data_IF_489928830196
#
_entry.id   IF_489928830196
#
_cell.length_a   1.000
_cell.length_b   1.000
_cell.length_c   1.000
_cell.angle_alpha   90.00
_cell.angle_beta   90.00
_cell.angle_gamma   90.00
#
_symmetry.space_group_name_H-M   'P 1'
#
loop_
_entity.id
_entity.type
_entity.pdbx_description
1 polymer ?
#
# COMPACT_ATOMS: atom_id res chain seq x y z
N UNK A 1 1.50 -1.09 27.76
CA UNK A 1 1.54 -1.70 26.61
C UNK A 1 0.73 -1.16 25.70
N UNK A 2 0.07 0.09 25.96
CA UNK A 2 -0.71 0.74 24.54
C UNK A 2 0.54 1.68 24.02
N UNK A 3 1.29 2.36 24.97
CA UNK A 3 2.82 2.76 24.21
C UNK A 3 3.42 2.33 23.45
N UNK A 4 3.54 0.42 23.41
CA UNK A 4 4.25 -0.37 22.92
C UNK A 4 3.61 -0.75 21.31
N UNK A 5 2.58 -0.69 21.56
CA UNK A 5 1.55 -0.96 20.54
C UNK A 5 1.64 0.21 19.36
N UNK A 6 1.51 1.36 19.61
CA UNK A 6 1.94 2.72 18.95
C UNK A 6 3.06 2.95 18.50
N UNK A 7 4.44 2.72 19.12
CA UNK A 7 5.70 2.68 19.13
C UNK A 7 6.03 1.33 17.92
N UNK A 8 4.95 0.03 18.41
CA UNK A 8 5.39 -0.67 16.88
C UNK A 8 4.66 -0.37 15.65
N UNK A 9 3.26 0.63 15.58
CA UNK A 9 3.15 0.39 14.76
C UNK A 9 3.85 1.94 13.79
N UNK A 10 4.23 2.96 14.05
CA UNK A 10 5.04 3.85 14.11
C UNK A 10 6.55 3.33 13.31
N UNK A 11 7.23 1.91 14.14
CA UNK A 11 8.39 1.94 13.40
C UNK A 11 7.76 0.85 12.03
N UNK A 12 6.63 -0.06 11.95
CA UNK A 12 6.13 -1.04 11.26
C UNK A 12 5.90 0.21 9.98
N UNK A 13 5.42 1.14 10.07
CA UNK A 13 4.95 2.26 8.88
C UNK A 13 6.71 2.64 8.45
N UNK A 14 7.12 2.75 9.32
CA UNK A 14 8.48 3.49 8.76
C UNK A 14 9.38 2.44 8.04
N UNK A 15 9.18 0.89 8.77
CA UNK A 15 10.00 -0.39 8.03
C UNK A 15 9.12 -0.39 6.58
N UNK A 16 8.28 -0.46 6.41
CA UNK A 16 7.26 -0.42 5.14
C UNK A 16 7.88 0.55 3.96
N UNK A 17 7.57 1.77 4.57
CA UNK A 17 8.17 2.69 3.66
C UNK A 17 9.35 2.64 2.90
N UNK A 18 10.45 2.53 4.24
CA UNK A 18 12.03 2.02 3.51
C UNK A 18 12.20 0.53 2.91
N UNK A 19 11.39 -0.85 3.28
CA UNK A 19 10.84 -1.64 2.09
C UNK A 19 10.56 -1.38 0.58
N UNK A 20 9.62 -0.35 1.01
CA UNK A 20 8.99 0.63 -0.36
C UNK A 20 10.48 0.82 -1.13
N UNK A 21 10.55 1.92 -0.54
CA UNK A 21 11.63 2.52 -1.36
C UNK A 21 12.61 1.87 -1.75
N UNK A 22 13.12 0.65 -0.64
CA UNK A 22 14.22 -0.32 -1.44
C UNK A 22 14.00 -1.46 -2.90
N UNK A 23 12.50 -1.76 -2.63
CA UNK A 23 12.29 -2.37 -3.48
C UNK A 23 11.67 -2.02 -4.78
N UNK A 24 11.23 -0.75 -4.55
CA UNK A 24 11.27 0.34 -5.82
C UNK A 24 12.27 0.96 -6.65
N UNK A 25 13.45 1.13 -5.76
CA UNK A 25 14.79 1.66 -6.12
C UNK A 25 15.75 -0.10 -6.76
N UNK A 26 15.16 -0.79 -6.18
CA UNK A 26 15.93 -2.76 -7.00
C UNK A 26 14.91 -2.43 -8.37
N UNK A 27 14.09 -2.34 -8.34
CA UNK A 27 13.23 -2.68 -9.71
C UNK A 27 13.34 -1.61 -10.69
N UNK A 28 13.61 -0.33 -10.32
CA UNK A 28 13.97 0.42 -11.28
C UNK A 28 15.46 0.31 -12.02
N UNK A 29 16.40 0.02 -11.15
CA UNK A 29 18.11 -0.51 -11.64
C UNK A 29 17.53 -1.68 -12.05
N UNK A 30 16.96 -2.84 -11.54
CA UNK A 30 16.73 -4.05 -12.59
C UNK A 30 16.03 -3.70 -13.76
N UNK A 31 15.03 -2.97 -14.07
CA UNK A 31 14.88 -2.27 -15.28
C UNK A 31 15.53 -1.52 -16.52
N UNK A 32 16.72 -0.64 -15.72
CA UNK A 32 17.66 -0.26 -16.33
C UNK A 32 18.52 -1.04 -17.18
N UNK A 33 18.96 -2.06 -16.15
CA UNK A 33 19.90 -2.79 -16.41
C UNK A 33 19.51 -3.95 -17.64
N UNK A 34 17.94 -4.49 -17.59
CA UNK A 34 17.58 -5.05 -18.65
C UNK A 34 17.61 -3.93 -20.06
N UNK A 35 17.17 -2.87 -19.81
CA UNK A 35 17.25 -1.89 -21.32
C UNK A 35 18.46 -1.98 -21.70
N UNK A 36 19.16 -1.99 -20.83
CA UNK A 36 21.13 -1.46 -21.39
C UNK A 36 21.69 -2.82 -22.05
N UNK A 37 21.20 -4.00 -21.20
CA UNK A 37 21.67 -5.39 -22.13
C UNK A 37 20.97 -5.23 -23.92
N UNK A 38 19.09 -5.03 -23.96
CA UNK A 38 18.76 -4.70 -25.02
C UNK A 38 19.15 -3.80 -26.06
N UNK A 39 19.90 -2.60 -25.88
CA UNK A 39 20.63 -1.90 -26.63
C UNK A 39 22.03 -2.47 -27.11
N UNK A 40 22.75 -3.08 -26.26
CA UNK A 40 23.81 -3.71 -26.31
C UNK A 40 23.53 -5.23 -27.52
N UNK A 41 22.73 -5.51 -26.94
CA UNK A 41 21.74 -6.61 -28.17
C UNK A 41 22.00 -6.12 -29.64
N UNK A 42 21.06 -5.59 -29.69
CA UNK A 42 20.32 -4.65 -31.14
C UNK A 42 21.98 -4.03 -31.94
N UNK A 43 22.84 -3.56 -31.03
CA UNK A 43 24.09 -2.80 -31.42
C UNK A 43 24.34 -4.07 -31.93
N UNK A 44 25.08 -5.15 -31.19
CA UNK A 44 25.71 -6.34 -32.18
C UNK A 44 25.08 -6.94 -32.84
N UNK A 45 23.72 -7.23 -33.25
CA UNK A 45 23.43 -7.23 -34.55
C UNK A 45 23.52 -6.67 -35.91
N UNK A 46 23.73 -5.23 -35.51
CA UNK A 46 23.35 -4.01 -36.62
C UNK A 46 25.19 -3.97 -36.94
N UNK A 47 26.17 -4.45 -35.94
CA UNK A 47 26.96 -4.08 -36.28
C UNK A 47 28.15 -5.37 -36.66
N UNK A 48 27.98 -6.14 -35.82
CA UNK A 48 28.31 -7.67 -35.95
C UNK A 48 27.27 -8.28 -36.42
N UNK A 49 28.30 -9.49 -37.19
CA UNK A 49 26.56 -10.50 -37.87
C UNK A 49 26.61 -11.21 -36.94
N UNK A 50 25.56 -10.35 -35.72
CA UNK A 50 25.01 -11.89 -34.93
C UNK A 50 24.35 -12.43 -35.48
N UNK A 51 24.53 -14.06 -35.20
CA UNK A 51 24.16 -15.26 -35.35
C UNK A 51 22.66 -15.34 -34.79
N UNK A 52 21.89 -16.36 -34.99
CA UNK A 52 20.74 -16.73 -34.50
C UNK A 52 20.67 -16.94 -33.02
N UNK A 53 21.53 -16.98 -32.24
CA UNK A 53 21.94 -16.74 -30.78
C UNK A 53 20.94 -15.28 -30.24
N UNK A 54 21.75 -14.37 -31.19
CA UNK A 54 21.44 -13.18 -30.31
C UNK A 54 19.83 -12.75 -30.74
N UNK A 55 19.26 -13.36 -31.87
CA UNK A 55 17.83 -12.94 -31.94
C UNK A 55 16.93 -13.51 -30.79
N UNK A 56 17.42 -15.05 -30.80
CA UNK A 56 16.55 -15.69 -29.68
C UNK A 56 16.83 -15.31 -28.35
N UNK A 57 18.02 -14.27 -28.25
CA UNK A 57 18.58 -13.47 -26.79
C UNK A 57 17.29 -12.64 -26.43
N UNK A 58 16.80 -11.56 -27.46
CA UNK A 58 15.88 -10.65 -27.95
C UNK A 58 14.75 -10.56 -27.29
N UNK A 59 14.66 -12.06 -28.13
CA UNK A 59 12.94 -12.36 -28.07
C UNK A 59 12.59 -12.75 -26.74
N UNK A 60 13.20 -13.61 -25.70
CA UNK A 60 13.37 -13.87 -24.49
C UNK A 60 13.54 -12.42 -23.80
N UNK A 61 14.14 -11.91 -23.80
CA UNK A 61 14.63 -10.68 -23.12
C UNK A 61 13.35 -9.53 -23.47
N UNK A 62 12.99 -9.30 -24.16
CA UNK A 62 11.86 -8.35 -24.78
C UNK A 62 10.45 -9.10 -24.02
N UNK A 63 10.10 -10.28 -24.51
CA UNK A 63 8.97 -11.11 -23.47
C UNK A 63 9.03 -10.87 -22.06
N UNK A 64 10.48 -11.36 -21.82
CA UNK A 64 10.56 -10.70 -20.07
C UNK A 64 10.06 -9.64 -19.53
N UNK A 65 11.00 -8.30 -20.33
CA UNK A 65 10.42 -6.94 -20.32
C UNK A 65 8.94 -6.95 -20.52
N UNK A 66 7.94 -6.94 -21.38
CA UNK A 66 7.03 -7.23 -20.99
C UNK A 66 6.16 -7.95 -20.59
N UNK A 67 6.44 -8.31 -20.10
CA UNK A 67 5.77 -9.51 -18.91
C UNK A 67 5.49 -8.50 -17.50
N UNK A 68 6.85 -8.32 -17.38
CA UNK A 68 7.38 -7.96 -16.19
C UNK A 68 6.91 -6.04 -15.71
N UNK A 69 7.08 -5.64 -17.26
CA UNK A 69 6.06 -4.37 -17.03
C UNK A 69 4.66 -4.41 -16.86
N UNK A 70 3.90 -5.76 -17.38
CA UNK A 70 2.40 -5.45 -17.45
C UNK A 70 1.91 -5.92 -15.97
N UNK A 71 3.24 -6.89 -15.08
CA UNK A 71 2.67 -7.23 -13.74
C UNK A 71 3.21 -5.75 -12.94
N UNK A 72 4.05 -4.73 -12.97
CA UNK A 72 4.67 -4.02 -12.43
C UNK A 72 3.33 -2.74 -12.55
N UNK A 73 3.19 -3.09 -13.58
CA UNK A 73 1.72 -1.86 -13.96
C UNK A 73 0.75 -1.93 -13.39
N UNK A 74 -0.14 -3.73 -13.56
CA UNK A 74 -1.42 -3.72 -12.80
C UNK A 74 -0.94 -3.46 -11.23
N UNK A 75 0.16 -3.72 -10.90
CA UNK A 75 0.11 -3.30 -9.20
C UNK A 75 0.19 -2.30 -8.86
N UNK A 76 0.46 -1.28 -9.35
CA UNK A 76 0.97 0.23 -9.19
C UNK A 76 -0.92 0.66 -9.29
N UNK A 77 -1.47 -0.06 -10.64
CA UNK A 77 -2.93 0.81 -10.50
C UNK A 77 -3.44 0.26 -9.38
N UNK A 78 -3.49 -1.20 -8.72
CA UNK A 78 -4.08 -1.84 -7.97
C UNK A 78 -3.99 -0.60 -6.70
N UNK A 79 -2.89 -0.17 -6.40
CA UNK A 79 -2.43 0.35 -5.09
C UNK A 79 -2.81 2.46 -5.33
N UNK A 80 -2.96 2.89 -6.68
CA UNK A 80 -3.65 4.01 -6.98
C UNK A 80 -5.00 3.64 -6.65
N UNK A 81 -5.98 2.88 -6.92
CA UNK A 81 -7.18 2.77 -6.81
C UNK A 81 -7.44 2.83 -5.28
N UNK A 82 -6.67 2.21 -4.04
CA UNK A 82 -6.80 1.36 -2.81
C UNK A 82 -6.32 3.09 -1.76
N UNK A 83 -5.91 4.20 -2.82
CA UNK A 83 -5.41 5.14 -2.47
C UNK A 83 -6.23 6.03 -2.43
N UNK A 84 -7.24 6.31 -3.84
CA UNK A 84 -8.21 6.81 -4.05
C UNK A 84 -9.17 6.60 -3.28
N UNK A 85 -9.56 5.37 -2.72
CA UNK A 85 -10.44 4.42 -2.01
C UNK A 85 -10.22 5.06 -0.33
N UNK A 86 -9.44 5.50 0.00
CA UNK A 86 -8.82 5.67 1.46
C UNK A 86 -8.75 7.41 1.41
N UNK A 87 -9.06 8.27 0.15
CA UNK A 87 -8.92 9.48 0.22
C UNK A 87 -10.35 9.83 0.11
N UNK A 88 -11.55 9.05 -0.17
CA UNK A 88 -12.86 9.22 -0.05
C UNK A 88 -13.76 9.00 0.97
N UNK A 89 -13.06 8.79 2.29
CA UNK A 89 -13.79 8.56 3.22
C UNK A 89 -13.15 9.91 4.71
N UNK A 90 -14.79 10.64 4.88
CA UNK A 90 -14.87 11.41 5.65
C UNK A 90 -13.56 11.52 6.54
N UNK A 91 -12.72 12.85 7.18
CA UNK A 91 -12.51 13.24 8.44
C UNK A 91 -13.04 13.86 9.38
N UNK A 92 -13.53 13.09 10.98
CA UNK A 92 -14.32 13.72 11.65
C UNK A 92 -13.69 14.89 12.12
N UNK A 93 -14.49 15.78 12.08
CA UNK A 93 -14.13 17.36 12.71
C UNK A 93 -14.16 17.50 13.85
N UNK A 94 -12.83 17.89 14.77
CA UNK A 94 -12.04 18.37 15.97
C UNK A 94 -13.60 18.75 17.22
N UNK A 95 -14.25 19.35 16.00
CA UNK A 95 -15.29 20.05 16.92
C UNK A 95 -16.44 19.23 17.81
N UNK A 96 -16.36 18.05 17.41
CA UNK A 96 -18.15 17.00 17.59
C UNK A 96 -17.01 16.09 18.79
N UNK A 97 -15.72 16.25 19.41
CA UNK A 97 -14.96 15.26 19.98
C UNK A 97 -14.99 16.23 20.91
N UNK A 98 -15.01 17.62 21.60
CA UNK A 98 -15.10 18.17 22.84
C UNK A 98 -16.63 18.16 23.63
N UNK A 99 -17.52 17.62 23.12
CA UNK A 99 -18.73 17.90 23.40
C UNK A 99 -19.26 16.16 23.46
N UNK A 100 -18.97 15.55 23.16
CA UNK A 100 -19.17 13.56 23.57
C UNK A 100 -17.42 13.79 24.19
N UNK A 101 -17.48 14.03 25.32
CA UNK A 101 -16.42 13.46 26.36
C UNK A 101 -16.26 12.24 26.68
N UNK A 102 -16.32 11.13 26.34
CA UNK A 102 -16.73 9.69 26.08
C UNK A 102 -15.35 8.78 25.87
N UNK A 103 -14.77 8.12 26.78
CA UNK A 103 -13.63 7.46 26.70
C UNK A 103 -14.21 6.18 25.48
N UNK A 104 -12.99 6.05 24.87
CA UNK A 104 -13.41 4.68 24.09
C UNK A 104 -13.11 3.30 24.59
N UNK A 105 -14.25 3.03 23.81
CA UNK A 105 -14.61 1.90 24.52
C UNK A 105 -13.71 0.32 23.74
N UNK A 106 -12.91 0.55 23.10
CA UNK A 106 -11.77 0.08 22.65
C UNK A 106 -10.60 -0.10 24.01
N UNK A 107 -10.11 0.92 23.28
CA UNK A 107 -8.62 1.54 24.12
C UNK A 107 -9.02 2.03 25.03
N UNK A 108 -10.02 2.28 25.86
CA UNK A 108 -10.12 3.03 26.82
C UNK A 108 -9.39 4.29 27.48
N UNK A 109 -9.13 4.96 26.52
CA UNK A 109 -8.54 6.24 26.23
C UNK A 109 -9.48 7.17 26.08
N UNK A 110 -8.82 8.32 26.19
CA UNK A 110 -9.98 9.66 26.20
C UNK A 110 -9.95 10.02 24.39
N UNK A 111 -11.03 10.49 24.03
CA UNK A 111 -11.13 10.47 22.45
C UNK A 111 -11.10 11.52 22.00
N UNK A 112 -9.50 12.26 21.29
CA UNK A 112 -8.68 12.70 20.66
C UNK A 112 -8.75 13.32 19.25
N UNK A 113 -9.62 11.86 18.81
CA UNK A 113 -10.52 12.16 17.34
C UNK A 113 -11.01 10.98 17.42
N UNK A 114 -12.42 11.08 16.71
CA UNK A 114 -13.28 9.63 16.42
C UNK A 114 -14.01 9.65 15.52
N UNK A 115 -14.09 8.58 15.47
CA UNK A 115 -15.33 7.82 14.22
C UNK A 115 -16.58 7.71 14.34
N UNK A 116 -17.49 7.78 13.92
CA UNK A 116 -18.79 7.82 14.50
C UNK A 116 -19.31 6.54 13.41
N UNK A 117 -20.10 5.22 13.91
CA UNK A 117 -20.23 3.88 13.18
C UNK A 117 -21.65 4.52 12.65
N UNK A 118 -21.87 3.97 11.37
CA UNK A 118 -23.87 3.79 11.33
C UNK A 118 -24.92 3.96 12.37
N UNK A 119 -24.12 3.10 13.50
CA UNK A 119 -25.21 2.85 14.46
C UNK A 119 -24.73 3.80 15.81
N UNK A 120 -24.28 4.70 15.36
CA UNK A 120 -23.69 6.11 15.83
C UNK A 120 -22.96 5.78 17.31
N UNK A 121 -22.28 5.17 17.18
CA UNK A 121 -21.00 4.97 18.20
C UNK A 121 -19.54 5.35 17.81
N UNK A 122 -18.92 5.89 18.81
CA UNK A 122 -17.68 6.59 18.60
C UNK A 122 -16.68 6.12 19.75
N UNK A 123 -15.72 5.83 18.44
CA UNK A 123 -14.40 4.73 18.39
C UNK A 123 -13.07 5.72 17.60
N UNK A 124 -11.95 5.83 18.39
CA UNK A 124 -10.81 6.26 17.58
C UNK A 124 -10.67 5.56 16.53
N UNK A 125 -10.55 6.37 15.07
CA UNK A 125 -10.87 6.04 13.43
C UNK A 125 -9.19 4.34 13.74
N UNK A 126 -8.42 4.69 14.78
CA UNK A 126 -7.54 3.49 14.62
C UNK A 126 -7.86 2.36 15.01
N UNK A 127 -8.71 2.52 16.52
CA UNK A 127 -9.02 1.41 17.25
C UNK A 127 -10.35 0.76 15.96
N UNK A 128 -11.02 1.61 15.56
CA UNK A 128 -11.92 1.32 14.99
C UNK A 128 -11.46 0.34 13.42
N UNK A 129 -10.27 1.05 13.07
CA UNK A 129 -9.83 0.05 11.56
C UNK A 129 -9.11 -1.47 12.02
N UNK A 130 -8.70 -1.24 13.49
CA UNK A 130 -7.94 -2.58 13.78
C UNK A 130 -8.94 -3.30 14.11
N UNK A 131 -10.29 -2.97 15.13
CA UNK A 131 -11.20 -4.05 14.80
C UNK A 131 -11.66 -4.70 13.87
N UNK A 132 -12.40 -3.72 12.69
CA UNK A 132 -12.61 -4.00 11.60
C UNK A 132 -11.72 -4.87 10.82
N UNK A 133 -10.49 -5.19 11.20
CA UNK A 133 -9.46 -6.16 10.51
C UNK A 133 -10.13 -8.05 10.58
N UNK A 134 -10.55 -7.64 12.03
CA UNK A 134 -10.91 -9.36 12.55
C UNK A 134 -12.67 -9.39 12.32
N UNK A 135 -13.21 -8.54 12.87
CA UNK A 135 -14.48 -8.12 12.83
C UNK A 135 -15.59 -7.45 11.97
N UNK A 136 -16.46 -7.86 11.27
CA UNK A 136 -17.57 -6.51 10.57
C UNK A 136 -18.58 -6.32 10.70
N UNK A 137 -18.74 -6.38 12.55
CA UNK A 137 -19.88 -5.61 13.65
C UNK A 137 -19.50 -4.68 14.35
N UNK A 138 -20.17 -3.75 14.42
CA UNK A 138 -19.95 -2.72 15.60
C UNK A 138 -19.41 -3.40 17.04
N UNK A 139 -18.15 -3.10 17.86
CA UNK A 139 -18.16 -4.01 19.65
C UNK A 139 -18.87 -3.62 20.17
N UNK A 140 -20.02 -2.06 19.84
CA UNK A 140 -20.85 -2.09 21.01
C UNK A 140 -22.08 -2.88 20.96
N UNK A 141 -22.70 -2.87 19.89
CA UNK A 141 -23.67 -3.14 19.54
C UNK A 141 -24.23 -4.83 18.50
N UNK A 142 -23.13 -5.32 17.88
CA UNK A 142 -22.86 -6.24 17.18
C UNK A 142 -23.52 -6.26 15.67
N UNK A 143 -24.03 -5.24 15.45
CA UNK A 143 -24.82 -4.87 14.44
C UNK A 143 -23.74 -4.75 13.20
N UNK A 144 -23.97 -5.11 11.84
CA UNK A 144 -22.98 -5.06 10.47
C UNK A 144 -22.97 -3.64 10.25
N UNK A 145 -22.24 -3.19 9.99
CA UNK A 145 -21.69 -1.51 9.74
C UNK A 145 -21.64 -1.59 8.31
N UNK A 146 -23.11 -2.19 7.76
CA UNK A 146 -23.14 -1.70 6.25
C UNK A 146 -23.37 -0.77 5.76
#
# INVERSE_FOLDING_TARGET
>A
LLLIDTYYSIIWDKLDDYVFYINSFGNIVEFCIRVFILLISVYNVAFIFGGVVSVFLILTQTYSTIYNARNKWKELTRRSTAIKKIESLSQATSTQLSEFNDVCAICHENMNSARITKCNHYFHGECLRKWFYDNDHCPMCYTISE
#
